data_IF_238206027204
#
_entry.id   IF_238206027204
#
_cell.length_a   1.000
_cell.length_b   1.000
_cell.length_c   1.000
_cell.angle_alpha   90.00
_cell.angle_beta   90.00
_cell.angle_gamma   90.00
#
_symmetry.space_group_name_H-M   'P 1'
#
loop_
_entity.id
_entity.type
_entity.pdbx_description
1 polymer ?
#
# COMPACT_ATOMS: atom_id res chain seq x y z
N UNK A 1 34.82 -38.50 9.34
CA UNK A 1 33.66 -37.93 8.64
C UNK A 1 33.39 -38.55 7.62
N UNK A 2 32.17 -39.54 7.34
CA UNK A 2 32.56 -40.07 6.18
C UNK A 2 31.27 -39.14 4.79
N UNK A 3 31.66 -39.13 3.99
CA UNK A 3 30.57 -38.46 2.84
C UNK A 3 29.22 -38.45 2.94
N UNK A 4 28.77 -39.41 3.16
CA UNK A 4 27.27 -40.21 3.45
C UNK A 4 26.72 -38.99 4.61
N UNK A 5 27.57 -38.94 5.91
CA UNK A 5 27.28 -38.17 6.58
C UNK A 5 27.17 -36.53 6.63
N UNK A 6 28.05 -36.06 5.82
CA UNK A 6 27.78 -34.79 5.30
C UNK A 6 27.13 -34.51 3.76
N UNK A 7 26.52 -35.65 3.17
CA UNK A 7 25.13 -35.14 2.36
C UNK A 7 24.11 -35.20 3.30
N UNK A 8 23.96 -35.88 4.17
CA UNK A 8 22.64 -35.96 5.34
C UNK A 8 23.12 -34.17 5.73
N UNK A 9 24.08 -34.13 6.37
CA UNK A 9 23.80 -32.67 6.86
C UNK A 9 23.43 -31.78 6.04
N UNK A 10 23.74 -31.82 4.57
CA UNK A 10 23.70 -30.88 3.82
C UNK A 10 21.76 -30.95 3.24
N UNK A 11 21.66 -31.96 3.50
CA UNK A 11 20.01 -32.15 3.05
C UNK A 11 19.22 -31.57 3.81
N UNK A 12 19.86 -31.96 5.84
CA UNK A 12 19.16 -30.85 6.12
C UNK A 12 18.38 -29.53 6.34
N UNK A 13 20.15 -29.11 5.85
CA UNK A 13 20.71 -27.46 5.76
C UNK A 13 19.66 -27.32 4.63
N UNK A 14 19.93 -27.84 3.27
CA UNK A 14 18.78 -27.40 1.90
C UNK A 14 17.12 -27.40 2.02
N UNK A 15 16.43 -28.41 3.16
CA UNK A 15 14.99 -28.26 3.53
C UNK A 15 14.80 -27.65 4.21
N UNK A 16 15.64 -27.09 5.53
CA UNK A 16 15.53 -25.79 6.11
C UNK A 16 15.32 -24.58 5.51
N UNK A 17 16.43 -24.53 4.55
CA UNK A 17 16.44 -23.27 4.02
C UNK A 17 15.44 -23.35 3.21
N UNK A 18 14.60 -23.99 1.92
CA UNK A 18 13.32 -24.36 1.34
C UNK A 18 12.52 -23.95 1.89
N UNK A 19 12.32 -23.90 3.57
CA UNK A 19 10.84 -23.95 4.31
C UNK A 19 10.95 -22.07 4.72
N UNK A 20 12.67 -22.02 4.74
CA UNK A 20 12.70 -20.36 5.17
C UNK A 20 12.25 -19.13 3.99
N UNK A 21 12.63 -19.90 2.47
CA UNK A 21 12.58 -19.11 1.71
C UNK A 21 10.81 -19.10 0.79
N UNK A 22 9.93 -20.17 1.32
CA UNK A 22 8.87 -20.02 1.28
C UNK A 22 8.08 -19.76 2.38
N UNK A 23 8.61 -18.93 3.57
CA UNK A 23 7.92 -18.51 4.91
C UNK A 23 8.50 -17.07 4.26
N UNK A 24 9.61 -16.84 3.60
CA UNK A 24 9.80 -15.45 3.51
C UNK A 24 9.08 -14.85 2.26
N UNK A 25 8.91 -15.54 1.42
CA UNK A 25 8.02 -15.22 0.23
C UNK A 25 6.31 -15.04 0.40
N UNK A 26 5.98 -15.79 1.14
CA UNK A 26 4.80 -15.53 2.00
C UNK A 26 4.83 -14.05 2.86
N UNK A 27 5.57 -13.91 3.73
CA UNK A 27 5.54 -12.43 4.50
C UNK A 27 5.92 -11.29 3.19
N UNK A 28 6.62 -11.27 2.25
CA UNK A 28 7.06 -10.21 1.28
C UNK A 28 5.29 -10.42 0.54
N UNK A 29 4.87 -11.08 0.10
CA UNK A 29 3.54 -11.26 -0.24
C UNK A 29 2.65 -10.35 0.86
N UNK A 30 2.37 -10.63 1.68
CA UNK A 30 1.62 -9.86 3.33
C UNK A 30 2.07 -8.64 3.36
N UNK A 31 3.18 -8.34 2.95
CA UNK A 31 3.81 -6.73 3.17
C UNK A 31 3.46 -6.14 2.13
N UNK A 32 3.78 -6.98 0.71
CA UNK A 32 3.55 -6.41 -0.66
C UNK A 32 1.55 -5.30 -0.73
N UNK A 33 1.04 -6.65 -0.13
CA UNK A 33 -1.14 -6.22 0.30
C UNK A 33 -1.42 -5.10 1.16
N UNK A 34 -0.05 -4.91 2.10
CA UNK A 34 -0.41 -3.60 3.04
C UNK A 34 0.42 -2.52 2.82
N UNK A 35 1.20 -2.51 1.98
CA UNK A 35 1.60 -1.41 1.25
C UNK A 35 0.34 -0.83 0.21
N UNK A 36 -0.04 -1.98 -0.62
CA UNK A 36 -0.98 -1.47 -1.58
C UNK A 36 -2.30 -1.23 -0.92
N UNK A 37 -2.86 -1.36 0.44
CA UNK A 37 -3.89 -1.10 1.31
C UNK A 37 -3.90 0.52 1.76
N UNK A 38 -2.39 0.69 2.18
CA UNK A 38 -1.80 2.21 2.51
C UNK A 38 -2.19 3.15 1.36
N UNK A 39 -1.36 2.62 0.31
CA UNK A 39 -1.10 3.21 -0.88
C UNK A 39 -2.92 3.69 -1.61
N UNK A 40 -3.74 2.82 -1.01
CA UNK A 40 -5.05 3.07 -1.87
C UNK A 40 -5.81 4.18 -0.78
N UNK A 41 -5.53 4.12 0.71
CA UNK A 41 -6.00 4.93 1.61
C UNK A 41 -5.28 6.57 1.56
N UNK A 42 -3.68 6.58 0.86
CA UNK A 42 -3.39 7.43 0.58
C UNK A 42 -3.80 8.49 -0.73
N UNK A 43 -4.11 7.86 -2.07
CA UNK A 43 -4.81 8.17 -2.87
C UNK A 43 -6.27 8.80 -2.75
N UNK A 44 -6.93 7.98 -1.66
CA UNK A 44 -8.62 8.49 -1.04
C UNK A 44 -8.45 9.86 -0.77
N UNK A 45 -7.33 9.91 0.66
CA UNK A 45 -6.96 11.28 1.23
C UNK A 45 -6.92 12.55 0.23
N UNK A 46 -5.86 12.24 -0.51
CA UNK A 46 -5.39 13.52 -1.81
C UNK A 46 -6.47 13.54 -2.65
N UNK A 47 -7.46 12.89 -3.10
CA UNK A 47 -8.94 13.05 -3.70
C UNK A 47 -9.73 13.86 -2.83
N UNK A 48 -9.99 13.51 -1.56
CA UNK A 48 -10.70 14.18 -0.24
C UNK A 48 -10.13 15.54 -0.21
N UNK A 49 -8.78 16.08 0.01
CA UNK A 49 -8.30 17.00 0.48
C UNK A 49 -8.28 17.96 -1.37
N UNK A 50 -8.83 17.52 -2.37
CA UNK A 50 -8.73 18.32 -3.51
C UNK A 50 -9.47 18.50 -3.95
N UNK A 51 -10.92 17.51 -3.13
CA UNK A 51 -12.44 17.78 -3.85
C UNK A 51 -12.31 19.33 -2.19
N UNK A 52 -12.18 19.29 -1.44
CA UNK A 52 -12.24 19.88 -0.18
C UNK A 52 -11.49 21.89 -0.64
N UNK A 53 -10.72 21.48 -1.34
CA UNK A 53 -10.50 22.78 -2.10
C UNK A 53 -10.75 23.51 -3.20
N UNK A 54 -11.29 22.50 -3.88
CA UNK A 54 -12.18 22.57 -4.98
C UNK A 54 -13.68 23.02 -4.86
N UNK A 55 -13.74 22.93 -3.88
CA UNK A 55 -15.74 23.35 -3.03
C UNK A 55 -15.53 24.59 -2.57
N UNK A 56 -14.52 25.35 -2.79
CA UNK A 56 -14.35 26.66 -2.13
C UNK A 56 -14.56 27.97 -2.80
N UNK A 57 -14.52 27.83 -4.03
CA UNK A 57 -14.98 28.43 -5.32
C UNK A 57 -16.66 28.82 -5.38
N UNK A 58 -17.58 28.22 -4.42
CA UNK A 58 -19.26 27.63 -4.94
C UNK A 58 -19.83 29.74 -3.96
N UNK A 59 -18.90 30.37 -3.12
CA UNK A 59 -19.34 31.60 -2.51
C UNK A 59 -19.46 32.92 -3.33
N UNK A 60 -18.99 32.48 -4.84
CA UNK A 60 -19.02 33.89 -5.21
C UNK A 60 -20.68 33.91 -6.22
N UNK A 61 -20.92 32.72 -6.43
CA UNK A 61 -22.20 32.60 -7.00
C UNK A 61 -23.46 33.67 -6.60
N UNK A 62 -23.33 34.05 -5.57
CA UNK A 62 -24.35 35.19 -4.52
C UNK A 62 -23.82 36.56 -4.61
N UNK A 63 -22.61 37.22 -4.81
CA UNK A 63 -21.81 38.40 -4.89
C UNK A 63 -22.25 39.18 -5.92
N UNK A 64 -23.17 38.75 -7.12
CA UNK A 64 -23.12 39.38 -8.59
C UNK A 64 -24.68 39.50 -8.82
N UNK A 65 -26.15 39.52 -7.89
CA UNK A 65 -27.23 40.11 -7.63
C UNK A 65 -27.17 41.63 -7.67
N UNK A 66 -27.15 42.06 -9.09
CA UNK A 66 -27.22 44.04 -9.31
C UNK A 66 -28.66 43.98 -8.58
N UNK A 67 -28.28 45.08 -7.64
CA UNK A 67 -29.56 45.53 -6.74
C UNK A 67 -30.67 46.11 -8.14
N UNK A 68 -31.70 45.87 -7.95
CA UNK A 68 -33.17 46.21 -9.00
C UNK A 68 -33.24 47.90 -8.47
N UNK A 69 -33.46 48.42 -9.18
CA UNK A 69 -33.50 50.57 -9.51
C UNK A 69 -35.16 50.07 -9.28
N UNK A 70 -35.33 50.72 -8.16
CA UNK A 70 -36.78 50.99 -8.70
C UNK A 70 -36.26 53.08 -7.92
#
# INVERSE_FOLDING_TARGET
MNIEDRLVEIEIKVTSQDDLTQELSHLVYQQQKQIDELRALCTALIKKMGDISNGGDGADAYAHEKPPHY
#
